data_IF_472461261587
#
_entry.id   IF_472461261587
#
_cell.length_a   1.000
_cell.length_b   1.000
_cell.length_c   1.000
_cell.angle_alpha   90.00
_cell.angle_beta   90.00
_cell.angle_gamma   90.00
#
_symmetry.space_group_name_H-M   'P 1'
#
loop_
_entity.id
_entity.type
_entity.pdbx_description
1 polymer ?
#
# COMPACT_ATOMS: atom_id res chain seq x y z
N UNK A 1 1.32 -3.00 0.01
CA UNK A 1 2.14 -1.38 0.14
C UNK A 1 1.01 -0.87 0.74
N UNK A 2 2.13 0.71 1.49
CA UNK A 2 1.66 1.47 2.36
C UNK A 2 2.14 2.76 1.78
N UNK A 3 0.94 4.00 1.10
CA UNK A 3 0.96 5.00 0.32
C UNK A 3 1.43 4.92 -1.33
N UNK A 4 0.75 5.79 -1.70
CA UNK A 4 0.99 5.72 -3.36
C UNK A 4 1.53 7.31 -3.66
N UNK A 5 2.46 7.85 -3.17
CA UNK A 5 3.05 8.97 -4.12
C UNK A 5 3.37 8.90 -5.51
N UNK A 6 3.90 9.82 -6.09
CA UNK A 6 4.61 9.98 -6.95
C UNK A 6 5.58 9.09 -6.82
N UNK A 7 6.20 8.47 -7.86
CA UNK A 7 7.69 7.42 -7.94
C UNK A 7 7.05 6.57 -6.95
N UNK A 8 6.09 6.12 -6.48
CA UNK A 8 5.94 4.81 -5.55
C UNK A 8 6.64 3.46 -6.19
N UNK A 9 6.48 3.65 -7.79
CA UNK A 9 7.15 2.44 -7.77
C UNK A 9 8.60 2.19 -8.44
N UNK A 10 9.40 3.04 -7.71
CA UNK A 10 10.66 3.57 -8.13
C UNK A 10 11.45 2.26 -7.40
N UNK A 11 12.75 1.78 -8.15
CA UNK A 11 13.15 0.71 -7.47
C UNK A 11 12.62 -0.73 -6.99
N UNK A 12 11.27 -0.64 -7.55
CA UNK A 12 9.79 -1.89 -7.02
C UNK A 12 10.55 -3.07 -8.02
N UNK A 13 10.85 -4.28 -7.81
CA UNK A 13 11.03 -5.35 -8.90
C UNK A 13 9.65 -5.67 -9.78
N UNK A 14 10.07 -6.30 -10.73
CA UNK A 14 8.49 -6.77 -11.52
C UNK A 14 8.37 -7.71 -11.12
N UNK A 15 8.97 -8.93 -10.18
CA UNK A 15 8.19 -9.97 -9.50
C UNK A 15 7.48 -9.36 -8.21
N UNK A 16 8.19 -8.68 -7.63
CA UNK A 16 7.20 -8.18 -6.36
C UNK A 16 5.87 -7.06 -6.99
N UNK A 17 5.88 -6.55 -7.92
CA UNK A 17 4.55 -6.20 -8.31
C UNK A 17 3.85 -6.66 -8.88
N UNK A 18 3.86 -7.58 -9.56
CA UNK A 18 3.53 -8.79 -9.87
C UNK A 18 2.62 -9.34 -8.42
N UNK A 19 2.67 -9.59 -7.45
CA UNK A 19 2.34 -10.52 -6.22
C UNK A 19 1.57 -9.15 -5.36
N UNK A 20 1.49 -7.87 -6.06
CA UNK A 20 1.30 -7.26 -5.30
C UNK A 20 -0.48 -7.08 -4.80
N UNK A 21 -0.78 -7.37 -3.39
CA UNK A 21 -2.31 -8.00 -3.41
C UNK A 21 -3.31 -6.44 -2.92
N UNK A 22 -2.24 -5.23 -2.36
CA UNK A 22 -3.17 -4.37 -2.11
C UNK A 22 -2.27 -3.14 -1.54
N UNK A 23 -3.01 -1.68 -1.60
CA UNK A 23 -2.14 -0.23 -1.77
C UNK A 23 -3.39 0.01 -0.52
N UNK A 24 -2.51 0.41 0.80
CA UNK A 24 -3.48 0.87 1.67
C UNK A 24 -3.21 2.14 2.05
N UNK A 25 -3.19 3.40 1.47
CA UNK A 25 -3.46 4.88 1.74
C UNK A 25 -3.64 5.86 2.91
N UNK A 26 -2.94 6.49 3.58
CA UNK A 26 -3.35 7.14 4.49
C UNK A 26 -4.46 8.18 4.68
N UNK A 27 -4.29 8.73 3.27
CA UNK A 27 -5.06 9.94 3.26
C UNK A 27 -5.67 10.18 2.03
N UNK A 28 -6.41 11.12 1.28
CA UNK A 28 -6.80 11.58 0.14
C UNK A 28 -6.16 12.27 -0.22
N UNK A 29 -5.34 13.56 0.41
CA UNK A 29 -4.33 14.37 0.21
C UNK A 29 -3.55 13.63 -1.24
N UNK A 30 -3.48 14.85 -2.08
CA UNK A 30 -2.93 14.41 -3.70
C UNK A 30 -1.35 13.77 -3.31
N UNK A 31 -0.81 14.25 -2.73
CA UNK A 31 0.82 13.95 -2.45
C UNK A 31 0.71 12.06 -1.63
N UNK A 32 -0.35 11.69 -1.72
CA UNK A 32 -0.92 10.05 -1.01
C UNK A 32 -1.18 9.45 -2.09
N UNK A 33 -1.71 10.03 -2.95
CA UNK A 33 -2.59 8.93 -4.09
C UNK A 33 -1.55 9.57 -5.67
N UNK A 34 -1.61 10.81 -5.66
CA UNK A 34 -0.73 10.71 -7.18
C UNK A 34 0.13 9.90 -8.11
N UNK A 35 0.80 8.76 -6.92
CA UNK A 35 1.03 7.55 -8.04
C UNK A 35 0.68 6.45 -8.34
N UNK A 36 -1.12 6.52 -7.91
CA UNK A 36 -1.42 5.45 -7.64
C UNK A 36 -2.00 4.94 -8.91
N UNK A 37 -1.94 5.92 -10.12
CA UNK A 37 -2.05 4.93 -11.26
C UNK A 37 -1.01 4.40 -12.04
N UNK A 38 0.17 5.28 -11.21
CA UNK A 38 1.56 4.64 -11.51
C UNK A 38 1.57 2.97 -11.14
N UNK A 39 0.88 2.66 -9.75
CA UNK A 39 1.52 1.37 -8.95
C UNK A 39 0.09 0.55 -9.38
N UNK A 40 -0.86 0.96 -10.08
CA UNK A 40 -1.82 0.49 -10.65
C UNK A 40 -1.50 -0.26 -11.95
N UNK A 41 -1.05 0.30 -12.88
CA UNK A 41 -0.59 -0.05 -13.98
C UNK A 41 0.55 -0.55 -14.39
N UNK A 42 1.87 -0.79 -13.31
CA UNK A 42 2.82 -1.08 -12.86
C UNK A 42 3.16 -2.75 -12.79
N UNK A 43 1.76 -2.59 -11.56
CA UNK A 43 1.65 -3.80 -11.45
C UNK A 43 0.56 -4.92 -12.21
N UNK A 44 0.02 -4.51 -12.75
CA UNK A 44 -0.82 -4.99 -13.27
C UNK A 44 0.13 -5.59 -14.98
N UNK A 45 0.95 -5.02 -15.47
CA UNK A 45 1.89 -4.99 -16.32
C UNK A 45 3.28 -5.77 -16.27
N UNK A 46 3.30 -6.23 -14.55
CA UNK A 46 3.68 -7.11 -14.38
C UNK A 46 3.66 -8.03 -14.27
N UNK A 47 2.72 -8.78 -14.32
CA UNK A 47 1.29 -9.69 -14.31
C UNK A 47 0.40 -10.10 -13.12
N UNK A 48 0.10 -9.41 -12.62
CA UNK A 48 -1.02 -9.37 -11.41
C UNK A 48 -2.19 -9.73 -11.94
N UNK A 49 -2.73 -10.62 -11.26
CA UNK A 49 -3.56 -11.42 -11.77
C UNK A 49 -4.97 -11.42 -11.42
N UNK A 50 -4.78 -9.97 -10.60
CA UNK A 50 -6.70 -9.99 -10.28
C UNK A 50 -6.68 -8.39 -10.20
N UNK A 51 -7.74 -8.29 -9.78
CA UNK A 51 -7.76 -6.49 -9.33
C UNK A 51 -7.21 -5.48 -8.43
N UNK A 52 -6.05 -4.87 -8.05
CA UNK A 52 -5.48 -4.70 -7.35
C UNK A 52 -6.31 -4.12 -6.13
N UNK A 53 -6.45 -4.41 -5.32
CA UNK A 53 -7.15 -3.68 -3.96
C UNK A 53 -6.64 -2.72 -3.07
N UNK A 54 -7.75 -1.57 -2.94
CA UNK A 54 -7.10 -0.43 -2.76
C UNK A 54 -7.80 -0.14 -1.12
N UNK A 55 -7.12 -0.15 -0.21
CA UNK A 55 -7.68 0.27 0.92
C UNK A 55 -7.25 1.98 1.41
N UNK A 56 -8.64 2.52 1.89
CA UNK A 56 -8.16 3.77 2.17
C UNK A 56 -9.55 4.30 2.57
N UNK A 57 -9.10 5.91 3.71
CA UNK A 57 -10.58 6.54 4.31
C UNK A 57 -12.17 6.77 3.41
N UNK A 58 -12.68 6.58 4.10
CA UNK A 58 -14.29 7.51 3.33
C UNK A 58 -13.73 8.07 1.80
N UNK A 59 -14.20 7.63 0.71
CA UNK A 59 -14.00 8.41 -0.39
C UNK A 59 -13.01 7.83 -1.39
N UNK A 60 -12.03 6.62 -0.85
CA UNK A 60 -11.66 5.93 -1.57
C UNK A 60 -11.86 5.66 -2.81
N UNK A 61 -13.13 4.91 -2.92
CA UNK A 61 -14.18 4.20 -3.88
C UNK A 61 -14.28 4.80 -4.44
N UNK A 62 -14.77 6.34 -4.57
CA UNK A 62 -14.67 7.59 -5.78
C UNK A 62 -13.44 7.69 -6.60
N UNK A 63 -12.61 7.81 -6.08
CA UNK A 63 -10.94 8.05 -6.81
C UNK A 63 -10.53 6.72 -7.19
N UNK A 64 -11.04 5.45 -6.96
CA UNK A 64 -10.80 4.10 -7.32
C UNK A 64 -11.57 4.13 -8.66
N UNK A 65 -13.05 4.18 -8.70
CA UNK A 65 -13.76 4.29 -9.45
C UNK A 65 -13.36 5.48 -10.86
N UNK A 66 -13.02 6.81 -10.51
CA UNK A 66 -12.73 7.94 -11.31
C UNK A 66 -11.55 6.83 -12.11
N UNK A 67 -10.19 6.48 -11.60
CA UNK A 67 -9.41 5.81 -12.39
C UNK A 67 -9.38 5.18 -13.05
N UNK A 68 -10.50 4.21 -12.37
CA UNK A 68 -10.53 2.77 -13.66
C UNK A 68 -11.61 3.47 -15.03
N UNK A 69 -12.11 4.33 -14.55
CA UNK A 69 -13.06 5.27 -15.51
C UNK A 69 -12.15 6.28 -16.38
N UNK A 70 -11.22 6.70 -15.81
CA UNK A 70 -10.26 7.63 -16.83
C UNK A 70 -9.32 6.84 -17.61
N UNK A 71 -8.72 5.31 -17.30
CA UNK A 71 -7.92 4.63 -18.05
C UNK A 71 -8.91 3.64 -18.74
N UNK A 72 -9.59 3.42 -18.87
CA UNK A 72 -10.94 2.17 -19.49
C UNK A 72 -10.23 2.18 -21.02
N UNK A 73 -10.13 3.20 -21.60
CA UNK A 73 -10.31 3.18 -23.25
C UNK A 73 -8.68 3.04 -23.46
N UNK A 74 -8.11 3.68 -22.47
CA UNK A 74 -6.15 3.03 -22.33
C UNK A 74 -6.02 1.78 -21.98
N UNK A 75 -6.47 1.06 -21.43
CA UNK A 75 -6.25 0.00 -21.09
C UNK A 75 -6.59 -1.02 -22.25
N UNK A 76 -8.04 -1.02 -22.91
CA UNK A 76 -8.43 -1.57 -24.23
C UNK A 76 -7.37 -1.28 -25.26
N UNK A 77 -6.81 -0.24 -25.42
CA UNK A 77 -5.83 0.00 -26.87
C UNK A 77 -4.55 -0.70 -26.01
N UNK A 78 -4.21 -0.70 -25.20
CA UNK A 78 -2.83 -1.18 -24.65
C UNK A 78 -2.99 -3.01 -24.95
N UNK A 79 -4.05 -3.71 -24.63
CA UNK A 79 -4.20 -4.88 -24.83
C UNK A 79 -4.20 -5.15 -26.58
N UNK A 80 -4.86 -4.56 -27.35
CA UNK A 80 -4.60 -4.70 -28.11
C UNK A 80 -3.18 -4.62 -29.36
N UNK A 81 -2.87 -3.30 -28.99
CA UNK A 81 -1.40 -3.21 -28.94
C UNK A 81 -0.31 -3.69 -29.13
N UNK A 82 0.08 -4.55 -27.39
CA UNK A 82 0.90 -4.94 -26.64
C UNK A 82 0.88 -6.47 -26.02
N UNK A 83 -0.84 -6.72 -26.53
CA UNK A 83 -1.38 -8.06 -25.90
C UNK A 83 -1.45 -7.89 -24.63
N UNK A 84 -2.29 -9.36 -23.79
CA UNK A 84 -2.49 -9.10 -22.59
C UNK A 84 -1.09 -9.61 -21.74
N UNK A 85 -1.15 -8.46 -20.34
CA UNK A 85 -0.07 -8.96 -19.52
C UNK A 85 -0.05 -10.39 -19.43
N UNK A 86 1.24 -10.82 -18.44
CA UNK A 86 1.17 -12.14 -18.03
C UNK A 86 0.32 -12.82 -17.23
N UNK A 87 -0.08 -11.92 -16.46
CA UNK A 87 -1.41 -12.34 -15.61
C UNK A 87 -2.41 -12.63 -15.88
N UNK A 88 -2.52 -12.56 -17.15
CA UNK A 88 -3.95 -13.00 -17.94
C UNK A 88 -5.24 -12.23 -17.80
N UNK A 89 -5.30 -10.99 -16.72
CA UNK A 89 -6.02 -10.06 -16.70
C UNK A 89 -6.39 -8.99 -18.13
N UNK A 90 -7.52 -8.59 -18.28
CA UNK A 90 -7.08 -7.88 -19.45
C UNK A 90 -7.58 -6.41 -19.02
N UNK A 91 -7.14 -5.67 -17.95
CA UNK A 91 -7.28 -4.11 -17.28
C UNK A 91 -6.81 -4.33 -16.15
N UNK A 92 -6.05 -3.08 -16.41
CA UNK A 92 -5.47 -2.38 -15.07
C UNK A 92 -6.42 -2.05 -13.75
N UNK A 93 -7.94 -2.97 -13.60
CA UNK A 93 -8.70 -2.25 -12.50
C UNK A 93 -8.30 -2.68 -11.10
N UNK A 94 -8.46 -1.30 -11.02
CA UNK A 94 -8.54 -0.83 -8.97
C UNK A 94 -9.76 -1.53 -8.60
N UNK A 95 -10.19 -2.38 -7.62
CA UNK A 95 -11.26 -2.47 -6.37
C UNK A 95 -10.77 -2.13 -4.82
N UNK A 96 -11.74 -1.11 -4.59
CA UNK A 96 -11.42 0.03 -3.30
C UNK A 96 -12.74 -1.01 -2.03
N UNK A 97 -11.79 -0.78 -1.00
CA UNK A 97 -12.58 -0.70 0.43
C UNK A 97 -12.34 0.08 1.03
N UNK A 98 -13.30 1.52 1.47
CA UNK A 98 -13.46 2.19 2.65
C UNK A 98 -12.99 1.60 4.17
N UNK A 99 -12.53 1.96 5.36
CA UNK A 99 -12.79 1.78 6.12
C UNK A 99 -13.20 3.37 6.81
N UNK A 100 -14.33 2.67 7.82
CA UNK A 100 -14.68 4.73 9.05
C UNK A 100 -13.64 3.84 10.39
N UNK A 101 -13.25 4.57 11.02
CA UNK A 101 -12.51 4.41 12.32
C UNK A 101 -11.37 2.91 12.71
N UNK A 102 -11.60 2.38 13.83
CA UNK A 102 -10.74 1.29 14.28
C UNK A 102 -10.88 -0.17 13.80
N UNK A 103 -10.26 -0.40 13.19
CA UNK A 103 -10.90 -2.34 12.72
C UNK A 103 -9.64 -2.90 11.91
N UNK A 104 -9.78 -4.00 11.52
CA UNK A 104 -9.02 -4.85 10.89
C UNK A 104 -9.98 -4.06 9.22
N UNK A 105 -8.72 -3.65 8.67
CA UNK A 105 -9.25 -3.16 7.34
C UNK A 105 -8.21 -4.36 5.92
N UNK A 106 -7.55 -5.10 6.63
CA UNK A 106 -6.78 -6.04 5.28
C UNK A 106 -6.26 -7.54 6.00
N UNK A 107 -6.69 -8.64 5.85
CA UNK A 107 -6.49 -9.98 6.33
C UNK A 107 -5.77 -10.68 4.62
N UNK A 108 -5.00 -11.47 5.11
CA UNK A 108 -4.48 -12.73 3.92
C UNK A 108 -4.43 -14.17 4.86
N UNK A 109 -4.69 -13.94 6.08
CA UNK A 109 -4.26 -15.15 6.91
C UNK A 109 -2.85 -14.80 7.94
N UNK A 110 -1.94 -14.67 6.95
CA UNK A 110 -0.41 -14.45 7.21
C UNK A 110 -0.28 -12.91 7.33
N UNK A 111 -0.96 -11.83 7.26
CA UNK A 111 -0.81 -10.80 7.41
C UNK A 111 -2.25 -9.92 7.90
N UNK A 112 -2.17 -9.59 8.83
CA UNK A 112 -3.49 -8.65 9.44
C UNK A 112 -3.18 -7.21 9.70
N UNK A 113 -3.95 -6.25 8.84
CA UNK A 113 -3.65 -4.70 8.78
C UNK A 113 -4.69 -4.43 9.65
N UNK A 114 -4.85 -3.23 10.31
CA UNK A 114 -5.87 -2.81 11.47
C UNK A 114 -5.63 -1.24 10.98
N UNK A 115 -6.79 -0.72 11.18
CA UNK A 115 -6.87 0.76 11.25
C UNK A 115 -7.00 1.00 12.56
N UNK A 116 -6.24 2.28 13.06
CA UNK A 116 -6.33 2.81 14.31
C UNK A 116 -6.48 4.45 14.36
N UNK A 117 -6.67 5.14 15.46
CA UNK A 117 -6.96 6.46 15.42
C UNK A 117 -5.71 7.34 14.96
N UNK A 118 -4.69 6.81 14.51
CA UNK A 118 -3.28 7.43 14.33
C UNK A 118 -2.45 6.92 12.92
N UNK A 119 -3.41 5.91 11.96
CA UNK A 119 -2.64 5.06 11.52
C UNK A 119 -2.96 3.72 11.11
N UNK A 120 -2.34 2.89 10.88
CA UNK A 120 -1.89 1.54 11.20
C UNK A 120 -1.12 0.83 11.93
N UNK A 121 -2.10 -0.49 12.11
CA UNK A 121 -1.34 -1.96 12.61
C UNK A 121 -0.90 -3.43 12.06
N UNK A 122 0.05 -3.30 11.71
CA UNK A 122 0.25 -4.94 10.76
C UNK A 122 0.99 -5.80 11.87
N UNK A 123 0.64 -6.87 11.24
CA UNK A 123 1.07 -8.05 12.07
C UNK A 123 1.22 -9.41 11.41
N UNK A 124 2.20 -9.92 11.47
CA UNK A 124 2.68 -11.42 10.35
C UNK A 124 2.72 -12.16 11.35
N UNK A 125 1.79 -13.39 11.49
CA UNK A 125 1.49 -14.81 11.80
C UNK A 125 2.71 -14.76 12.80
N UNK A 126 2.20 -14.81 14.43
CA UNK A 126 2.74 -14.34 15.22
C UNK A 126 4.64 -13.88 15.52
N UNK A 127 4.66 -13.66 14.41
CA UNK A 127 6.61 -13.26 14.16
C UNK A 127 6.74 -11.81 14.17
N UNK A 128 5.92 -10.99 14.27
CA UNK A 128 5.93 -9.42 14.54
C UNK A 128 5.25 -9.10 14.22
N UNK A 129 5.06 -7.47 14.68
CA UNK A 129 4.34 -6.68 14.74
C UNK A 129 4.81 -5.34 13.80
N UNK A 130 4.25 -4.29 13.20
CA UNK A 130 5.06 -3.02 12.87
C UNK A 130 3.68 -2.02 12.31
N UNK A 131 4.34 -0.31 13.13
CA UNK A 131 2.93 0.55 13.42
C UNK A 131 3.58 1.24 12.32
N UNK A 132 2.41 1.69 11.62
CA UNK A 132 2.78 2.96 10.81
C UNK A 132 1.76 4.71 11.57
N UNK A 133 2.10 5.50 11.23
CA UNK A 133 1.79 6.57 12.05
C UNK A 133 1.59 8.06 10.48
N UNK A 134 0.40 7.85 10.84
CA UNK A 134 0.28 9.77 9.67
C UNK A 134 1.45 10.89 10.64
N UNK A 135 2.08 11.77 10.01
CA UNK A 135 3.28 12.73 10.65
C UNK A 135 1.92 13.94 11.75
N UNK A 136 0.50 14.30 11.47
CA UNK A 136 0.35 15.04 12.92
C UNK A 136 -0.18 14.46 13.90
N UNK A 137 -0.22 12.93 13.41
CA UNK A 137 -1.63 12.22 14.13
C UNK A 137 -0.62 11.42 15.76
N UNK A 138 0.63 11.56 15.84
CA UNK A 138 1.14 10.76 17.14
C UNK A 138 0.84 11.52 18.21
N UNK A 139 0.42 10.88 19.52
CA UNK A 139 0.21 11.54 20.64
C UNK A 139 1.85 11.56 20.80
N UNK A 140 2.11 12.87 21.33
CA UNK A 140 3.38 12.89 21.75
C UNK A 140 3.93 12.03 23.49
N UNK A 141 3.02 11.63 23.99
CA UNK A 141 3.59 11.21 24.85
C UNK A 141 3.14 9.65 25.11
N UNK A 142 2.74 8.34 23.71
CA UNK A 142 2.38 7.02 24.28
C UNK A 142 3.95 6.69 23.70
N UNK A 143 4.26 6.35 25.12
CA UNK A 143 4.87 4.93 25.40
C UNK A 143 4.39 3.79 24.80
N UNK A 144 4.39 3.57 23.66
CA UNK A 144 4.02 2.30 23.02
C UNK A 144 4.48 1.18 24.38
N UNK A 145 3.81 0.42 25.24
CA UNK A 145 4.52 -0.32 25.95
C UNK A 145 5.25 -1.80 25.19
N UNK A 146 6.15 -1.25 24.42
CA UNK A 146 6.80 -2.84 23.58
C UNK A 146 7.13 -3.85 25.04
N UNK A 147 6.12 -4.56 25.31
CA UNK A 147 6.40 -5.62 25.59
C UNK A 147 6.66 -6.97 24.14
N UNK A 148 6.62 -6.57 23.04
CA UNK A 148 6.52 -7.23 21.61
C UNK A 148 7.44 -6.92 20.64
N UNK A 149 8.55 -7.48 20.08
CA UNK A 149 9.43 -7.08 18.95
C UNK A 149 8.80 -6.57 18.42
N UNK A 150 8.85 -5.03 17.75
CA UNK A 150 8.34 -3.61 17.25
C UNK A 150 9.47 -3.99 15.66
N UNK A 151 9.55 -4.60 14.83
CA UNK A 151 10.88 -4.16 13.72
C UNK A 151 10.42 -3.31 12.64
N UNK A 152 9.71 -2.20 13.03
CA UNK A 152 10.07 -1.13 11.78
C UNK A 152 9.05 -0.19 12.64
N UNK A 153 9.65 1.44 12.69
CA UNK A 153 8.45 2.67 13.12
C UNK A 153 9.08 3.67 11.73
N UNK A 154 7.61 3.79 11.44
CA UNK A 154 7.72 4.61 10.26
C UNK A 154 7.09 6.45 10.84
N UNK A 155 7.82 7.40 11.35
CA UNK A 155 7.73 8.52 11.58
C UNK A 155 8.13 9.50 10.42
N UNK A 156 7.44 10.96 11.36
CA UNK A 156 8.04 12.22 10.64
C UNK A 156 9.00 12.34 11.21
N UNK A 157 9.61 12.37 12.46
CA UNK A 157 10.65 12.13 12.98
C UNK A 157 11.99 11.39 13.18
N UNK A 158 11.64 10.13 11.75
CA UNK A 158 12.21 9.37 11.60
C UNK A 158 13.70 9.91 10.75
N UNK A 159 15.04 9.73 11.34
CA UNK A 159 16.39 10.00 11.01
C UNK A 159 16.84 9.31 9.53
N UNK A 160 16.02 8.29 9.05
CA UNK A 160 16.03 7.52 8.04
C UNK A 160 15.22 8.57 6.92
N UNK A 161 15.36 9.10 5.47
CA UNK A 161 14.26 9.95 4.95
C UNK A 161 13.32 8.32 4.08
N UNK A 162 13.66 7.58 4.32
CA UNK A 162 13.05 6.17 3.44
C UNK A 162 12.00 5.98 4.72
N UNK A 163 12.58 6.44 5.61
CA UNK A 163 11.41 5.77 6.78
C UNK A 163 10.76 7.09 7.60
N UNK A 164 10.89 8.57 6.44
CA UNK A 164 10.15 9.19 7.41
C UNK A 164 8.80 9.39 5.97
N UNK A 165 7.55 9.53 6.94
CA UNK A 165 6.34 9.93 6.45
C UNK A 165 6.38 11.74 5.38
N UNK A 166 5.60 11.98 4.31
CA UNK A 166 5.29 11.07 3.36
C UNK A 166 6.68 10.08 2.79
N UNK A 167 6.32 8.80 2.68
CA UNK A 167 7.14 7.71 2.46
C UNK A 167 7.87 8.48 0.87
N UNK A 168 8.83 8.20 0.80
CA UNK A 168 9.87 8.90 -0.94
C UNK A 168 10.50 7.53 -1.43
N UNK A 169 10.41 6.37 -0.52
CA UNK A 169 10.55 4.79 -1.32
C UNK A 169 9.72 4.27 -0.89
N UNK A 170 9.49 3.24 -1.60
CA UNK A 170 8.56 1.91 -0.73
C UNK A 170 9.16 1.22 0.35
N UNK A 171 8.58 0.92 1.45
CA UNK A 171 9.31 0.14 2.32
C UNK A 171 8.76 -1.08 2.25
N UNK A 172 9.44 -2.61 2.15
CA UNK A 172 9.20 -3.85 2.16
C UNK A 172 9.80 -3.92 3.39
N UNK A 173 8.84 -4.68 4.00
CA UNK A 173 9.51 -5.71 5.74
C UNK A 173 9.60 -6.82 4.87
N UNK A 174 10.96 -7.03 4.87
CA UNK A 174 11.09 -8.74 4.15
C UNK A 174 12.31 -8.97 5.51
N UNK A 175 11.88 -10.66 6.03
CA UNK A 175 12.30 -11.00 6.97
C UNK A 175 13.94 -10.78 7.12
N UNK A 176 14.40 -10.54 8.43
CA UNK A 176 15.85 -10.75 8.08
C UNK A 176 16.05 -11.99 9.39
N UNK A 177 16.70 -12.88 8.15
CA UNK A 177 17.02 -13.76 9.01
C UNK A 177 17.95 -13.73 10.24
N UNK A 178 17.48 -13.97 11.20
CA UNK A 178 18.66 -14.05 12.57
C UNK A 178 19.15 -14.90 12.41
N UNK A 179 20.44 -14.23 12.22
CA UNK A 179 22.22 -14.67 12.01
C UNK A 179 22.15 -15.24 13.26
N UNK A 180 22.41 -16.86 13.70
CA UNK A 180 22.81 -17.09 15.13
C UNK A 180 24.32 -16.75 15.48
#
# INVERSE_FOLDING_TARGET
>A
MFGAPTGAIDGIRREDLSQLDAVIVFSLRAGDLEGLDEVRNASWKAGRQAPLLVIGPNGIEIVAAALNTAYEQADALFVVEEGAPPGGYDAALLISRAYSGEGEVFDTGDVVVESTSYGYRMTYDQRGMAHFHACDAAPANQEVRIGEMVWERLSCTASDPDRRWPLRAPLFILRNQVSE
#
